data_IF_670227697121
#
_entry.id   IF_670227697121
#
_cell.length_a   1.000
_cell.length_b   1.000
_cell.length_c   1.000
_cell.angle_alpha   90.00
_cell.angle_beta   90.00
_cell.angle_gamma   90.00
#
_symmetry.space_group_name_H-M   'P 1'
#
loop_
_entity.id
_entity.type
_entity.pdbx_description
1 polymer ?
#
# COMPACT_ATOMS: atom_id res chain seq x y z
N UNK A 1 10.18 -8.14 11.42
CA UNK A 1 8.68 -8.19 11.66
C UNK A 1 8.26 -6.85 12.53
N UNK A 2 9.29 -5.85 13.15
CA UNK A 2 9.60 -4.82 13.54
C UNK A 2 9.16 -3.66 12.17
N UNK A 3 10.11 -4.11 11.36
CA UNK A 3 9.83 -3.50 9.92
C UNK A 3 8.37 -3.04 9.35
N UNK A 4 7.79 -4.26 9.68
CA UNK A 4 6.57 -4.09 8.91
C UNK A 4 5.44 -3.43 10.00
N UNK A 5 5.45 -3.35 10.59
CA UNK A 5 4.65 -2.80 11.80
C UNK A 5 5.51 -1.07 11.12
N UNK A 6 6.54 -0.74 11.74
CA UNK A 6 7.12 0.46 11.41
C UNK A 6 7.00 1.19 9.69
N UNK A 7 7.22 0.77 8.92
CA UNK A 7 7.15 1.24 7.48
C UNK A 7 4.94 0.66 6.77
N UNK A 8 4.58 0.12 7.80
CA UNK A 8 3.41 -0.84 7.33
C UNK A 8 2.47 0.15 7.63
N UNK A 9 2.40 0.56 8.97
CA UNK A 9 1.39 1.67 9.39
C UNK A 9 1.06 2.88 8.70
N UNK A 10 2.31 3.51 8.68
CA UNK A 10 2.56 4.63 8.07
C UNK A 10 2.41 4.97 6.89
N UNK A 11 2.25 3.73 5.57
CA UNK A 11 2.24 3.57 4.13
C UNK A 11 0.52 2.88 3.91
N UNK A 12 -0.18 2.55 4.80
CA UNK A 12 -1.74 2.40 4.95
C UNK A 12 -1.87 3.56 5.47
N UNK A 13 -1.25 4.47 6.12
CA UNK A 13 -1.94 5.57 6.37
C UNK A 13 -1.95 6.88 5.17
N UNK A 14 -0.97 6.73 4.37
CA UNK A 14 -0.42 7.37 3.05
C UNK A 14 -1.53 6.98 2.17
N UNK A 15 -1.86 5.38 1.96
CA UNK A 15 -3.11 5.29 0.91
C UNK A 15 -4.13 5.44 1.44
N UNK A 16 -4.60 5.54 2.78
CA UNK A 16 -5.76 6.24 3.24
C UNK A 16 -6.14 7.85 3.11
N UNK A 17 -5.07 8.30 3.21
CA UNK A 17 -5.14 9.75 2.75
C UNK A 17 -4.93 10.04 1.39
N UNK A 18 -4.59 9.10 0.46
CA UNK A 18 -4.97 9.35 -1.25
C UNK A 18 -6.66 9.15 -1.30
N UNK A 19 -6.77 7.91 -0.55
CA UNK A 19 -8.70 7.69 -1.01
C UNK A 19 -9.69 8.92 -0.39
N UNK A 20 -8.64 9.70 0.42
CA UNK A 20 -9.77 10.77 1.27
C UNK A 20 -9.53 11.72 -0.13
N UNK A 21 -8.28 11.92 -0.58
CA UNK A 21 -8.04 12.69 -1.51
C UNK A 21 -9.21 13.04 -2.70
N UNK A 22 -8.99 11.71 -3.17
CA UNK A 22 -10.34 11.03 -4.38
C UNK A 22 -11.21 10.96 -3.88
N UNK A 23 -11.81 10.81 -3.10
CA UNK A 23 -13.43 10.97 -2.48
C UNK A 23 -13.92 12.69 -2.68
N UNK A 24 -12.76 13.66 -2.45
CA UNK A 24 -12.97 14.98 -1.83
C UNK A 24 -12.95 15.50 -3.32
N UNK A 25 -12.07 14.86 -4.39
CA UNK A 25 -12.25 15.39 -5.97
C UNK A 25 -13.16 14.62 -6.35
N UNK A 26 -13.64 13.69 -6.50
CA UNK A 26 -14.29 13.32 -7.06
C UNK A 26 -13.86 12.16 -8.14
N UNK A 27 -12.50 11.70 -7.63
CA UNK A 27 -11.55 11.07 -9.22
C UNK A 27 -11.96 9.63 -9.43
N UNK A 28 -13.46 9.03 -9.35
CA UNK A 28 -13.37 7.67 -9.13
C UNK A 28 -12.64 6.98 -10.18
N UNK A 29 -12.69 7.59 -11.94
CA UNK A 29 -12.29 7.02 -12.39
C UNK A 29 -10.54 6.38 -12.22
N UNK A 30 -9.95 7.51 -11.60
CA UNK A 30 -8.39 7.17 -11.32
C UNK A 30 -8.23 6.32 -10.12
N UNK A 31 -9.29 5.30 -10.17
CA UNK A 31 -8.73 4.63 -9.02
C UNK A 31 -8.03 3.61 -9.12
N UNK A 32 -7.94 2.77 -10.40
CA UNK A 32 -6.58 1.91 -10.59
C UNK A 32 -5.13 3.00 -10.70
N UNK A 33 -5.16 4.18 -11.22
CA UNK A 33 -4.11 4.81 -11.26
C UNK A 33 -3.80 4.92 -9.77
N UNK A 34 -4.63 5.52 -8.65
CA UNK A 34 -4.27 5.63 -7.46
C UNK A 34 -3.45 4.42 -6.64
N UNK A 35 -4.17 2.67 -7.25
CA UNK A 35 -3.09 1.87 -6.43
C UNK A 35 -2.26 1.73 -7.06
N UNK A 36 -2.06 1.77 -8.38
CA UNK A 36 -0.36 1.75 -9.20
C UNK A 36 0.26 2.86 -8.49
N UNK A 37 -0.05 4.23 -8.22
CA UNK A 37 1.14 5.28 -7.76
C UNK A 37 1.23 4.85 -5.96
N UNK A 38 0.24 4.74 -5.54
CA UNK A 38 0.31 4.29 -4.07
C UNK A 38 1.31 3.89 -3.63
N UNK A 39 0.92 2.37 -4.22
CA UNK A 39 1.83 0.90 -3.92
C UNK A 39 3.44 1.06 -4.48
N UNK A 40 3.31 1.86 -5.51
CA UNK A 40 4.58 1.75 -5.96
C UNK A 40 5.21 2.73 -4.94
N UNK A 41 5.00 3.78 -4.38
CA UNK A 41 5.62 4.57 -3.77
C UNK A 41 6.24 4.43 -2.46
N UNK A 42 5.09 3.33 -2.13
CA UNK A 42 5.38 3.11 -0.38
C UNK A 42 5.86 2.10 -0.99
N UNK A 43 6.33 1.05 -1.76
CA UNK A 43 6.95 0.03 -1.96
C UNK A 43 8.79 0.40 -2.21
N UNK A 44 8.69 1.62 -3.15
CA UNK A 44 9.83 2.48 -2.93
C UNK A 44 10.48 2.68 -1.70
N UNK A 45 9.43 3.10 -0.98
CA UNK A 45 10.38 3.67 0.10
C UNK A 45 10.86 2.58 1.46
N UNK A 46 9.77 1.44 1.11
CA UNK A 46 9.45 0.19 2.33
C UNK A 46 11.35 -0.96 1.43
N UNK A 47 11.77 -0.39 0.42
CA UNK A 47 12.70 -1.36 -0.27
C UNK A 47 13.71 -0.82 0.19
N UNK A 48 14.23 1.00 0.17
CA UNK A 48 15.01 1.40 0.14
C UNK A 48 15.23 1.22 1.49
N UNK A 49 14.37 1.75 2.44
CA UNK A 49 14.80 1.45 3.92
C UNK A 49 15.74 0.00 4.31
N UNK A 50 14.77 -1.06 3.73
CA UNK A 50 15.53 -2.40 4.18
C UNK A 50 16.90 -2.56 3.59
N UNK A 51 17.00 -1.96 2.32
CA UNK A 51 18.48 -1.72 2.06
C UNK A 51 19.53 -0.90 2.57
N UNK A 52 19.20 0.04 3.22
CA UNK A 52 19.74 0.95 4.07
C UNK A 52 20.16 0.07 5.35
N UNK A 53 19.55 -0.68 5.86
CA UNK A 53 19.63 -1.66 7.23
C UNK A 53 20.53 -2.61 6.74
N UNK A 54 20.40 -3.60 5.59
CA UNK A 54 21.40 -4.23 5.06
C UNK A 54 22.82 -4.03 4.55
N UNK A 55 23.03 -2.46 5.20
CA UNK A 55 24.37 -1.89 4.59
C UNK A 55 24.59 -2.13 2.98
N UNK A 56 23.60 -2.29 1.61
CA UNK A 56 23.03 -2.61 0.41
C UNK A 56 23.37 -3.80 0.44
N UNK A 57 24.03 -4.87 1.24
CA UNK A 57 23.42 -6.26 1.31
C UNK A 57 22.40 -7.04 1.18
N UNK A 58 21.36 -6.49 0.11
CA UNK A 58 20.03 -6.75 0.25
C UNK A 58 19.54 -8.15 -1.07
N UNK A 59 19.79 -9.20 -0.65
CA UNK A 59 19.39 -10.77 -1.36
C UNK A 59 17.66 -10.09 -1.86
N UNK A 60 17.28 -10.97 -3.26
CA UNK A 60 16.49 -10.88 -3.55
C UNK A 60 14.85 -11.63 -2.78
N UNK A 61 15.68 -13.13 -2.12
CA UNK A 61 14.66 -13.40 -1.30
C UNK A 61 14.17 -12.47 0.08
N UNK A 62 15.23 -11.87 0.59
CA UNK A 62 15.20 -10.67 1.38
C UNK A 62 14.15 -9.65 1.64
N UNK A 63 14.53 -8.97 0.46
CA UNK A 63 14.01 -7.94 -0.41
C UNK A 63 12.49 -8.08 -0.32
N UNK A 64 11.91 -9.50 -1.04
CA UNK A 64 10.90 -9.58 -1.53
C UNK A 64 9.91 -9.86 -0.46
N UNK A 65 9.92 -11.12 0.48
CA UNK A 65 9.85 -11.17 1.57
C UNK A 65 9.28 -10.22 2.68
N UNK A 66 10.42 -9.20 2.87
CA UNK A 66 10.96 -8.12 3.96
C UNK A 66 9.23 -6.96 2.75
N UNK A 67 9.48 -7.06 1.77
CA UNK A 67 8.59 -5.88 1.21
C UNK A 67 7.57 -6.20 1.00
N UNK A 68 7.15 -7.47 1.05
CA UNK A 68 5.79 -8.54 1.12
C UNK A 68 5.01 -8.19 2.42
N UNK A 69 5.61 -8.38 3.56
CA UNK A 69 4.99 -8.13 5.04
C UNK A 69 4.63 -6.74 4.96
N UNK A 70 5.87 -5.91 4.77
CA UNK A 70 5.11 -4.44 4.39
C UNK A 70 3.97 -4.43 3.89
N UNK A 71 4.19 -4.73 2.64
CA UNK A 71 3.09 -4.47 1.80
C UNK A 71 1.42 -4.85 2.97
N UNK A 72 1.50 -6.43 2.82
CA UNK A 72 0.41 -6.98 3.50
C UNK A 72 0.00 -5.69 4.70
N UNK A 73 1.16 -5.78 5.75
CA UNK A 73 0.49 -4.62 7.23
C UNK A 73 0.22 -2.83 6.42
N UNK A 74 0.58 -2.27 5.46
CA UNK A 74 0.23 -1.39 4.75
C UNK A 74 -1.48 -1.70 4.30
N UNK A 75 -1.69 -2.42 3.13
CA UNK A 75 -2.67 -2.83 2.89
C UNK A 75 -3.87 -3.11 3.96
N UNK A 76 -3.61 -4.01 5.03
CA UNK A 76 -4.45 -4.32 6.56
C UNK A 76 -4.74 -3.20 7.14
N UNK A 77 -3.56 -2.07 7.40
CA UNK A 77 -3.90 -0.59 8.02
C UNK A 77 -4.97 -0.06 7.57
N UNK A 78 -4.47 0.48 5.52
CA UNK A 78 -5.61 0.73 5.06
C UNK A 78 -6.71 0.67 5.40
N UNK A 79 -6.77 -0.59 5.20
CA UNK A 79 -8.56 -1.17 4.89
C UNK A 79 -8.97 -1.12 6.74
N UNK A 80 -8.19 -1.28 7.83
CA UNK A 80 -8.59 -1.32 9.02
C UNK A 80 -9.38 0.39 9.37
N UNK A 81 -8.29 0.87 8.96
CA UNK A 81 -8.37 2.91 9.16
C UNK A 81 -9.65 3.32 8.27
N UNK A 82 -9.77 2.98 7.03
CA UNK A 82 -11.14 3.03 5.93
C UNK A 82 -12.45 2.42 6.86
N UNK A 83 -12.19 1.07 7.61
CA UNK A 83 -13.50 0.78 8.14
C UNK A 83 -13.83 1.63 9.55
N UNK A 84 -12.88 2.07 10.31
CA UNK A 84 -12.94 2.74 11.37
C UNK A 84 -13.32 4.28 11.26
N UNK A 85 -13.03 5.01 9.74
CA UNK A 85 -13.00 5.96 9.49
C UNK A 85 -14.14 6.09 8.55
N UNK A 86 -15.35 4.36 8.64
CA UNK A 86 -16.41 4.76 7.36
C UNK A 86 -17.57 6.35 7.50
N UNK A 87 -17.48 6.11 8.84
CA UNK A 87 -18.56 7.65 8.76
C UNK A 87 -18.15 9.11 8.47
N UNK A 88 -16.91 9.13 8.48
CA UNK A 88 -16.33 10.14 7.75
C UNK A 88 -16.35 9.89 6.37
N UNK A 89 -16.26 9.10 5.40
CA UNK A 89 -16.05 8.68 4.18
C UNK A 89 -17.42 9.50 3.54
N UNK A 90 -18.23 8.33 4.46
CA UNK A 90 -19.82 8.99 4.22
C UNK A 90 -20.23 10.59 4.11
N UNK A 91 -19.76 11.47 5.19
CA UNK A 91 -19.49 12.74 4.91
C UNK A 91 -18.63 13.46 3.46
N UNK A 92 -17.75 12.93 2.47
CA UNK A 92 -17.23 13.17 1.70
C UNK A 92 -17.72 12.40 0.37
N UNK A 93 -18.51 11.74 0.15
CA UNK A 93 -18.46 11.06 -1.47
C UNK A 93 -19.89 10.83 -1.30
N UNK A 94 -20.70 10.66 -2.60
CA UNK A 94 -22.09 10.19 -3.12
C UNK A 94 -22.18 8.61 -2.56
N UNK A 95 -23.73 8.32 -2.27
CA UNK A 95 -24.25 7.37 -1.51
C UNK A 95 -23.50 5.95 -2.57
N UNK A 96 -23.10 6.40 -3.71
CA UNK A 96 -22.67 5.39 -4.51
C UNK A 96 -21.24 4.35 -4.18
N UNK A 97 -20.32 5.17 -3.20
CA UNK A 97 -18.39 4.63 -2.38
C UNK A 97 -19.34 3.95 -1.02
N UNK A 98 -20.45 3.73 -0.77
CA UNK A 98 -20.04 3.50 0.34
C UNK A 98 -19.09 3.05 0.81
N UNK A 99 -18.23 2.92 1.72
CA UNK A 99 -17.11 2.13 2.25
C UNK A 99 -18.00 0.89 3.09
N UNK A 100 -18.49 -0.62 2.09
CA UNK A 100 -19.08 -1.27 2.27
C UNK A 100 -17.21 -2.55 1.99
N UNK A 101 -18.07 -4.09 2.84
CA UNK A 101 -17.52 -4.95 3.21
C UNK A 101 -17.17 -5.47 1.12
N UNK A 102 -17.32 -5.33 0.39
CA UNK A 102 -17.55 -5.17 -0.94
C UNK A 102 -16.19 -4.34 -1.58
N UNK A 103 -16.36 -3.26 -1.50
CA UNK A 103 -15.30 -2.04 -1.49
C UNK A 103 -14.21 -2.35 -1.06
N UNK A 104 -13.90 -2.70 0.81
CA UNK A 104 -12.63 -2.96 1.04
C UNK A 104 -11.96 -4.12 0.21
N UNK A 105 -12.86 -5.29 -0.17
CA UNK A 105 -12.43 -6.46 -0.63
C UNK A 105 -11.66 -6.43 -1.98
N UNK A 106 -12.50 -5.37 -2.50
CA UNK A 106 -11.94 -4.99 -3.78
C UNK A 106 -10.68 -4.02 -3.94
N UNK A 107 -11.01 -3.63 -3.19
CA UNK A 107 -9.19 -2.18 -2.63
C UNK A 107 -8.22 -3.13 -2.31
N UNK A 108 -8.71 -4.22 -1.34
CA UNK A 108 -7.82 -5.08 -0.55
C UNK A 108 -6.82 -5.95 -2.16
N UNK A 109 -7.46 -6.68 -2.57
CA UNK A 109 -7.36 -7.50 -3.74
C UNK A 109 -6.57 -6.63 -5.13
N UNK A 110 -7.15 -5.16 -5.05
CA UNK A 110 -6.09 -4.68 -6.19
C UNK A 110 -4.99 -4.36 -5.74
N UNK A 111 -4.79 -3.91 -4.40
CA UNK A 111 -3.62 -3.23 -3.82
C UNK A 111 -2.92 -4.34 -3.79
N UNK A 112 -3.20 -5.46 -3.51
CA UNK A 112 -2.60 -6.61 -2.86
C UNK A 112 -1.47 -7.19 -4.36
N UNK A 113 -2.19 -7.19 -5.46
CA UNK A 113 -2.23 -7.89 -6.81
C UNK A 113 -0.93 -7.06 -7.58
N UNK A 114 -1.15 -5.64 -7.45
CA UNK A 114 -0.34 -4.35 -8.40
C UNK A 114 0.62 -4.31 -6.90
N UNK A 115 0.95 -4.57 -5.68
CA UNK A 115 1.67 -4.88 -4.72
C UNK A 115 2.69 -6.07 -5.24
N UNK A 116 2.05 -6.90 -5.06
CA UNK A 116 2.97 -7.92 -5.32
C UNK A 116 4.05 -8.03 -6.54
N UNK A 117 3.27 -7.57 -7.88
CA UNK A 117 4.01 -7.34 -8.87
C UNK A 117 5.36 -6.24 -8.69
N UNK A 118 4.71 -5.10 -7.87
CA UNK A 118 5.67 -4.13 -7.61
C UNK A 118 7.03 -4.38 -6.94
N UNK A 119 6.22 -5.35 -5.67
CA UNK A 119 7.65 -5.86 -5.03
C UNK A 119 8.37 -6.93 -5.79
N UNK A 120 8.28 -7.62 -6.34
CA UNK A 120 8.97 -8.91 -7.18
C UNK A 120 9.59 -7.84 -7.78
N UNK A 121 9.05 -7.04 -8.61
CA UNK A 121 9.70 -6.35 -9.57
C UNK A 121 11.04 -4.76 -9.23
N UNK A 122 10.64 -4.68 -8.06
CA UNK A 122 11.63 -3.93 -7.03
C UNK A 122 12.84 -5.21 -6.39
N UNK A 123 12.37 -6.25 -5.60
CA UNK A 123 13.46 -6.65 -5.16
C UNK A 123 14.15 -7.31 -6.53
N UNK A 124 13.21 -7.73 -7.26
CA UNK A 124 14.70 -7.86 -9.10
C UNK A 124 15.88 -6.54 -9.33
N UNK A 125 15.07 -5.18 -8.93
CA UNK A 125 15.58 -4.25 -9.31
C UNK A 125 17.37 -4.38 -8.15
N UNK A 126 16.57 -4.13 -7.08
CA UNK A 126 17.48 -3.64 -5.94
C UNK A 126 18.19 -4.68 -5.28
N UNK A 127 18.19 -6.13 -6.35
CA UNK A 127 18.98 -7.61 -5.69
C UNK A 127 20.23 -6.76 -5.73
N UNK A 128 21.31 -7.00 -4.93
CA UNK A 128 23.14 -7.10 -5.07
C UNK A 128 23.03 -7.85 -6.06
N UNK A 129 23.88 -7.01 -7.21
CA UNK A 129 24.54 -8.03 -8.00
C UNK A 129 25.60 -8.42 -7.62
N UNK A 130 25.94 -9.77 -7.74
CA UNK A 130 27.06 -10.34 -7.28
C UNK A 130 27.52 -10.74 -8.40
#
# INVERSE_FOLDING_TARGET
MRESLQYGIPSGLFLFALLVAQLKFELYDFTIIRWAVAITVTQIFSVLALKTRTNGKLDFRVAWFGGFNILFVSVISYILVGYLMSGFILTLGTNELTFNLHVAIMEFFGLMTIGVLVITFLSYVFKRKD
#
